data_IF_616601094956
#
_entry.id   IF_616601094956
#
_cell.length_a   1.000
_cell.length_b   1.000
_cell.length_c   1.000
_cell.angle_alpha   90.00
_cell.angle_beta   90.00
_cell.angle_gamma   90.00
#
_symmetry.space_group_name_H-M   'P 1'
#
loop_
_entity.id
_entity.type
_entity.pdbx_description
1 polymer ?
#
# COMPACT_ATOMS: atom_id res chain seq x y z
N UNK A 1 -30.07 -6.61 -13.20
CA UNK A 1 -29.96 -5.05 -13.33
C UNK A 1 -31.04 -5.05 -11.80
N UNK A 2 -32.13 -5.34 -11.20
CA UNK A 2 -32.84 -5.02 -9.95
C UNK A 2 -31.56 -4.69 -8.32
N UNK A 3 -30.19 -6.00 -8.37
CA UNK A 3 -29.42 -5.61 -7.62
C UNK A 3 -28.58 -3.95 -7.70
N UNK A 4 -28.38 -3.36 -8.76
CA UNK A 4 -27.30 -2.74 -9.32
C UNK A 4 -28.55 -1.18 -8.61
N UNK A 5 -30.00 -0.74 -9.02
CA UNK A 5 -30.88 -0.19 -8.59
C UNK A 5 -30.39 0.22 -6.89
N UNK A 6 -31.02 -1.19 -6.24
CA UNK A 6 -30.94 -1.52 -4.79
C UNK A 6 -29.66 -0.94 -3.88
N UNK A 7 -28.31 -1.12 -4.75
CA UNK A 7 -27.35 -0.83 -4.21
C UNK A 7 -26.92 0.67 -4.47
N UNK A 8 -27.31 1.18 -5.58
CA UNK A 8 -27.52 3.11 -5.27
C UNK A 8 -28.20 3.56 -4.38
N UNK A 9 -29.32 3.32 -4.38
CA UNK A 9 -30.22 3.60 -3.25
C UNK A 9 -29.53 3.30 -1.53
N UNK A 10 -29.19 1.79 -1.76
CA UNK A 10 -28.91 1.81 -0.03
C UNK A 10 -27.18 2.27 0.37
N UNK A 11 -26.54 2.40 -1.32
CA UNK A 11 -25.38 2.86 -0.70
C UNK A 11 -24.36 2.12 0.19
N UNK A 12 -24.32 1.20 0.46
CA UNK A 12 -23.99 0.11 1.55
C UNK A 12 -22.49 -0.36 1.35
N UNK A 13 -21.76 -0.40 2.40
CA UNK A 13 -20.36 -0.20 2.48
C UNK A 13 -19.56 -1.44 2.44
N UNK A 14 -20.17 -2.33 2.37
CA UNK A 14 -19.82 -4.34 2.11
C UNK A 14 -21.39 -4.95 1.23
N UNK A 15 -20.49 -5.30 -0.06
CA UNK A 15 -21.95 -6.05 -0.57
C UNK A 15 -21.49 -7.94 -0.64
N UNK A 16 -21.80 -8.72 -0.16
CA UNK A 16 -21.28 -10.04 -0.44
C UNK A 16 -21.86 -11.07 -0.90
N UNK A 17 -21.58 -11.59 -2.07
CA UNK A 17 -21.87 -12.55 -3.43
C UNK A 17 -21.45 -14.01 -2.49
N UNK A 18 -21.94 -14.50 -2.65
CA UNK A 18 -21.78 -15.87 -2.30
C UNK A 18 -22.11 -17.14 -3.26
N UNK A 19 -20.75 -17.79 -3.28
CA UNK A 19 -20.83 -18.82 -4.50
C UNK A 19 -20.35 -20.00 -4.11
N UNK A 20 -19.93 -20.92 -4.96
CA UNK A 20 -19.52 -22.40 -4.73
C UNK A 20 -18.29 -22.33 -4.76
N UNK A 21 -16.98 -21.44 -5.47
CA UNK A 21 -15.45 -21.88 -5.36
C UNK A 21 -15.46 -20.96 -4.11
N UNK A 22 -16.37 -19.61 -3.77
CA UNK A 22 -15.77 -19.41 -2.43
C UNK A 22 -14.89 -18.04 -2.60
N UNK A 23 -14.40 -17.69 -3.97
CA UNK A 23 -13.86 -16.01 -4.21
C UNK A 23 -13.38 -16.59 -5.53
N UNK A 24 -12.98 -15.41 -6.06
CA UNK A 24 -12.17 -15.84 -7.15
C UNK A 24 -10.73 -16.36 -7.28
N UNK A 25 -10.47 -17.18 -8.14
CA UNK A 25 -9.64 -18.58 -8.74
C UNK A 25 -8.69 -17.75 -9.72
N UNK A 26 -7.29 -17.95 -8.86
CA UNK A 26 -6.46 -17.42 -9.87
C UNK A 26 -5.24 -18.74 -10.97
N UNK A 27 -4.76 -18.59 -11.63
CA UNK A 27 -4.31 -19.55 -12.72
C UNK A 27 -3.82 -20.84 -11.86
N UNK A 28 -3.55 -20.90 -11.01
CA UNK A 28 -3.28 -22.44 -10.04
C UNK A 28 -4.26 -22.97 -9.42
N UNK A 29 -5.56 -22.34 -9.11
CA UNK A 29 -6.73 -22.94 -8.83
C UNK A 29 -6.86 -22.34 -7.40
N UNK A 30 -6.05 -21.57 -6.91
CA UNK A 30 -6.20 -20.25 -5.51
C UNK A 30 -6.54 -19.30 -5.55
N UNK A 31 -7.45 -19.38 -4.22
CA UNK A 31 -8.58 -17.84 -4.10
C UNK A 31 -7.51 -16.85 -3.71
N UNK A 32 -7.58 -16.22 -4.60
CA UNK A 32 -7.02 -14.19 -4.61
C UNK A 32 -7.48 -13.70 -3.51
N UNK A 33 -6.89 -13.39 -2.18
CA UNK A 33 -7.28 -13.08 -1.17
C UNK A 33 -7.57 -11.74 -1.15
N UNK A 34 -7.67 -10.47 -1.87
CA UNK A 34 -7.51 -9.37 -2.31
C UNK A 34 -7.12 -8.75 -3.99
N UNK A 35 -8.33 -7.70 -4.60
CA UNK A 35 -8.34 -7.02 -5.87
C UNK A 35 -8.84 -5.83 -5.24
N UNK A 36 -7.75 -5.05 -5.73
CA UNK A 36 -7.79 -3.15 -5.86
C UNK A 36 -7.79 -3.20 -7.24
N UNK A 37 -9.21 -3.04 -8.00
CA UNK A 37 -9.64 -2.23 -9.12
C UNK A 37 -8.72 -1.62 -9.73
N UNK A 38 -8.32 -0.19 -8.88
CA UNK A 38 -7.63 1.27 -9.72
C UNK A 38 -6.21 0.36 -9.78
N UNK A 39 -5.86 -0.03 -9.37
CA UNK A 39 -4.10 -0.89 -9.55
C UNK A 39 -4.24 -2.17 -10.41
N UNK A 40 -4.95 -3.03 -10.50
CA UNK A 40 -4.78 -4.83 -10.49
C UNK A 40 -5.70 -4.73 -11.71
N UNK A 41 -7.03 -3.80 -12.06
CA UNK A 41 -8.15 -4.15 -13.13
C UNK A 41 -7.61 -4.58 -14.52
N UNK A 42 -6.73 -3.58 -15.04
CA UNK A 42 -6.23 -3.91 -16.74
C UNK A 42 -5.29 -5.48 -16.40
N UNK A 43 -4.47 -5.27 -15.63
CA UNK A 43 -3.63 -6.58 -15.33
C UNK A 43 -4.12 -7.93 -15.44
N UNK A 44 -5.61 -7.91 -14.43
CA UNK A 44 -5.60 -9.13 -14.10
C UNK A 44 -6.89 -9.25 -14.78
N UNK A 45 -7.83 -8.14 -16.03
CA UNK A 45 -8.76 -8.92 -17.13
C UNK A 45 -7.39 -9.03 -18.41
N UNK A 46 -6.41 -8.79 -18.27
CA UNK A 46 -5.38 -9.29 -19.71
C UNK A 46 -4.31 -10.88 -19.54
N UNK A 47 -5.31 -11.49 -17.94
CA UNK A 47 -4.66 -12.76 -17.90
C UNK A 47 -5.58 -13.69 -18.16
N UNK A 48 -4.83 -15.26 -19.30
CA UNK A 48 -5.58 -16.11 -19.90
C UNK A 48 -6.32 -16.71 -19.50
N UNK A 49 -6.53 -16.92 -17.84
CA UNK A 49 -7.02 -17.14 -17.21
C UNK A 49 -8.40 -16.96 -16.53
N UNK A 50 -8.39 -15.37 -16.81
CA UNK A 50 -9.96 -14.54 -16.54
C UNK A 50 -10.80 -14.56 -17.72
N UNK A 51 -11.48 -15.65 -17.91
CA UNK A 51 -12.09 -16.16 -19.02
C UNK A 51 -13.99 -16.33 -18.65
N UNK A 52 -14.84 -16.06 -19.20
CA UNK A 52 -16.07 -16.79 -18.96
C UNK A 52 -16.35 -15.70 -18.14
N UNK A 53 -17.54 -16.50 -17.09
CA UNK A 53 -18.16 -15.94 -16.24
C UNK A 53 -17.95 -15.02 -15.04
N UNK A 54 -16.15 -15.61 -14.97
CA UNK A 54 -15.49 -14.75 -14.29
C UNK A 54 -15.06 -13.34 -14.76
N UNK A 55 -14.76 -13.30 -15.75
CA UNK A 55 -14.50 -11.75 -16.80
C UNK A 55 -15.92 -10.99 -16.50
N UNK A 56 -17.00 -11.75 -16.50
CA UNK A 56 -18.26 -11.37 -16.57
C UNK A 56 -18.70 -10.64 -14.77
N UNK A 57 -17.85 -11.04 -14.08
CA UNK A 57 -18.45 -11.08 -12.59
C UNK A 57 -17.68 -9.84 -12.05
N UNK A 58 -16.41 -9.55 -12.73
CA UNK A 58 -15.44 -8.65 -12.23
C UNK A 58 -15.24 -7.76 -13.23
N UNK A 59 -16.07 -7.44 -14.10
CA UNK A 59 -16.11 -6.25 -14.50
C UNK A 59 -18.13 -5.69 -14.23
N UNK A 60 -19.12 -6.34 -13.61
CA UNK A 60 -19.93 -6.11 -12.74
C UNK A 60 -19.58 -5.58 -11.44
N UNK A 61 -18.88 -5.78 -11.10
CA UNK A 61 -18.33 -6.16 -9.49
C UNK A 61 -17.48 -4.39 -9.85
N UNK A 62 -16.87 -4.02 -10.60
CA UNK A 62 -16.46 -2.72 -11.10
C UNK A 62 -17.48 -1.60 -11.45
N UNK A 63 -18.27 -2.38 -12.08
CA UNK A 63 -19.60 -1.51 -12.37
C UNK A 63 -20.33 -0.93 -10.90
N UNK A 64 -20.52 -2.22 -9.73
CA UNK A 64 -20.98 -1.96 -8.59
C UNK A 64 -20.78 -0.85 -8.12
N UNK A 65 -18.85 -1.00 -7.63
CA UNK A 65 -17.93 -0.32 -6.94
C UNK A 65 -17.90 1.10 -7.53
N UNK A 66 -18.26 1.56 -9.13
CA UNK A 66 -17.47 3.03 -9.20
C UNK A 66 -18.69 3.77 -9.15
N UNK A 67 -20.49 3.49 -8.60
CA UNK A 67 -21.08 3.45 -8.67
C UNK A 67 -21.31 4.43 -6.59
N UNK A 68 -20.48 3.29 -5.95
CA UNK A 68 -20.55 3.71 -5.08
C UNK A 68 -19.50 4.43 -4.05
N UNK A 69 -19.34 4.91 -2.84
CA UNK A 69 -18.34 5.42 -1.91
C UNK A 69 -17.31 5.05 -2.09
N UNK A 70 -15.81 5.26 -2.04
CA UNK A 70 -14.78 4.50 -2.25
C UNK A 70 -14.49 3.71 -1.15
N UNK A 71 -15.19 3.81 0.42
CA UNK A 71 -15.23 2.99 1.21
C UNK A 71 -16.14 1.33 1.10
N UNK A 72 -16.82 1.53 0.31
CA UNK A 72 -17.42 0.71 0.12
C UNK A 72 -16.36 -1.12 -0.60
N UNK A 73 -16.80 -1.82 -0.88
CA UNK A 73 -16.47 -3.44 -0.90
C UNK A 73 -16.95 -3.86 -1.54
N UNK A 74 -16.81 -5.09 -1.86
CA UNK A 74 -17.29 -6.55 -2.57
C UNK A 74 -16.37 -7.43 -1.75
N UNK A 75 -16.93 -8.61 -0.96
CA UNK A 75 -16.32 -9.52 -0.66
C UNK A 75 -17.56 -10.91 -1.68
N UNK A 76 -16.61 -11.93 -2.37
CA UNK A 76 -17.29 -13.26 -2.74
C UNK A 76 -16.67 -14.03 -2.00
N UNK A 77 -17.46 -14.93 -1.53
CA UNK A 77 -17.47 -15.61 -0.44
C UNK A 77 -18.26 -17.28 -0.23
N UNK A 78 -17.74 -18.38 0.25
CA UNK A 78 -19.08 -19.67 -0.08
C UNK A 78 -20.13 -19.23 1.17
N UNK A 79 -21.05 -20.02 1.41
CA UNK A 79 -21.97 -19.49 2.22
C UNK A 79 -21.60 -19.90 3.47
N UNK A 80 -20.70 -21.13 3.86
CA UNK A 80 -20.64 -21.97 5.23
C UNK A 80 -19.63 -20.58 5.84
N UNK A 81 -18.76 -19.94 4.50
CA UNK A 81 -17.84 -19.04 5.77
C UNK A 81 -18.78 -17.47 5.54
N UNK A 82 -19.45 -17.21 5.23
CA UNK A 82 -20.08 -15.86 5.60
C UNK A 82 -20.06 -15.57 7.12
N UNK A 83 -20.33 -16.17 8.21
CA UNK A 83 -19.88 -15.59 9.42
C UNK A 83 -18.62 -15.24 9.95
N UNK A 84 -17.87 -15.67 8.86
CA UNK A 84 -15.98 -15.83 9.08
C UNK A 84 -15.63 -14.41 8.19
N UNK A 85 -16.60 -14.13 6.96
CA UNK A 85 -16.01 -13.23 6.18
C UNK A 85 -16.73 -11.86 6.88
N UNK A 86 -17.98 -11.74 7.76
CA UNK A 86 -18.54 -10.58 8.75
C UNK A 86 -18.00 -10.37 9.40
N UNK A 87 -17.33 -11.08 10.26
CA UNK A 87 -17.27 -11.07 12.20
C UNK A 87 -15.83 -11.42 12.12
N UNK A 88 -15.11 -11.15 11.19
CA UNK A 88 -13.13 -11.81 11.20
C UNK A 88 -12.63 -10.41 10.76
N UNK A 89 -11.74 -9.92 11.35
CA UNK A 89 -10.81 -9.16 10.36
C UNK A 89 -9.96 -9.11 9.19
N UNK A 90 -9.96 -11.18 8.92
CA UNK A 90 -9.04 -11.38 8.23
C UNK A 90 -9.90 -11.93 6.62
N UNK A 91 -11.48 -12.32 7.29
CA UNK A 91 -12.68 -12.37 6.79
C UNK A 91 -12.42 -13.71 5.73
N UNK A 92 -13.10 -14.32 4.62
CA UNK A 92 -12.78 -15.55 3.75
C UNK A 92 -12.97 -15.15 2.72
N UNK A 93 -12.20 -15.55 1.28
CA UNK A 93 -12.62 -15.64 0.28
C UNK A 93 -11.79 -14.30 -0.79
N UNK A 94 -12.39 -13.84 -1.51
CA UNK A 94 -11.94 -12.76 -2.20
C UNK A 94 -12.61 -11.48 -1.89
N UNK A 95 -11.85 -10.54 -1.42
CA UNK A 95 -12.33 -9.31 -0.80
C UNK A 95 -11.80 -8.15 -2.04
N UNK A 96 -13.02 -7.13 -3.07
CA UNK A 96 -12.68 -6.43 -4.17
C UNK A 96 -13.17 -4.87 -3.42
N UNK A 97 -11.94 -4.18 -4.18
CA UNK A 97 -12.37 -2.43 -3.85
C UNK A 97 -12.03 -2.20 -4.58
N UNK A 98 -12.39 -0.63 -4.90
CA UNK A 98 -11.91 0.08 -5.92
C UNK A 98 -11.14 0.09 -5.77
N UNK A 99 -10.73 1.09 -4.70
CA UNK A 99 -8.98 1.68 -4.26
C UNK A 99 -9.14 2.67 -4.87
N UNK A 100 -7.51 3.21 -4.89
CA UNK A 100 -7.36 4.32 -5.11
C UNK A 100 -6.41 4.76 -6.02
N UNK A 101 -6.09 5.54 -7.50
CA UNK A 101 -5.03 5.35 -7.70
C UNK A 101 -3.85 5.79 -7.19
N UNK A 102 -2.32 5.37 -7.76
CA UNK A 102 -1.04 5.91 -6.82
C UNK A 102 -0.49 6.31 -8.16
N UNK A 103 -0.61 7.96 -7.75
CA UNK A 103 0.27 8.67 -8.86
C UNK A 103 1.84 8.58 -8.23
N UNK A 104 2.79 8.53 -9.42
CA UNK A 104 4.04 8.76 -9.34
C UNK A 104 4.42 10.11 -9.86
N UNK A 105 5.45 10.40 -8.89
CA UNK A 105 6.22 11.71 -8.81
C UNK A 105 7.61 11.69 -8.79
N UNK A 106 8.59 12.51 -9.84
CA UNK A 106 9.98 12.55 -9.89
C UNK A 106 10.33 14.40 -9.54
N UNK A 107 9.36 15.19 -9.21
CA UNK A 107 9.45 16.07 -8.59
C UNK A 107 8.43 16.62 -7.69
N UNK A 108 8.73 17.74 -6.56
CA UNK A 108 7.48 18.53 -5.73
C UNK A 108 6.42 19.06 -6.75
N UNK A 109 7.02 19.69 -7.63
CA UNK A 109 6.00 20.62 -8.56
C UNK A 109 4.73 19.50 -8.79
N UNK A 110 4.79 18.69 -8.71
CA UNK A 110 3.82 17.30 -10.03
C UNK A 110 3.28 17.20 -8.53
N UNK A 111 3.42 17.30 -7.45
CA UNK A 111 2.18 17.41 -6.20
C UNK A 111 1.33 18.40 -5.56
N UNK A 112 0.50 18.51 -4.62
CA UNK A 112 -0.10 19.28 -4.38
C UNK A 112 0.58 19.31 -2.81
N UNK A 113 1.27 20.09 -2.57
CA UNK A 113 2.50 20.12 -1.01
C UNK A 113 1.53 20.14 0.06
N UNK A 114 0.44 20.97 0.27
CA UNK A 114 -0.15 21.67 1.42
C UNK A 114 -0.83 19.58 1.39
N UNK A 115 -1.61 19.41 0.83
CA UNK A 115 -2.26 17.99 1.22
C UNK A 115 -1.40 17.26 1.43
N UNK A 116 -0.03 16.70 0.96
CA UNK A 116 0.44 16.12 1.18
C UNK A 116 1.75 16.41 2.70
N UNK A 117 1.74 17.65 2.83
CA UNK A 117 1.84 18.26 4.42
C UNK A 117 1.02 17.46 5.33
N UNK A 118 -0.06 17.94 4.93
CA UNK A 118 -1.45 17.75 6.08
C UNK A 118 -1.40 15.84 6.07
N UNK A 119 -1.42 15.41 5.17
CA UNK A 119 -1.08 13.68 5.17
C UNK A 119 -0.01 13.32 6.02
N UNK A 120 1.26 14.13 5.61
CA UNK A 120 2.22 13.55 6.88
C UNK A 120 2.07 13.71 8.50
N UNK A 121 1.91 15.04 8.68
CA UNK A 121 1.34 15.58 9.45
C UNK A 121 0.53 14.55 10.17
N UNK A 122 -0.87 14.60 10.21
CA UNK A 122 -1.94 13.72 10.45
C UNK A 122 -1.35 12.39 10.73
N UNK A 123 -0.89 11.58 9.42
CA UNK A 123 -0.43 10.06 9.58
C UNK A 123 0.65 9.65 10.85
N UNK A 124 1.50 10.52 10.85
CA UNK A 124 2.48 10.84 12.33
C UNK A 124 1.77 11.59 13.52
N UNK A 125 1.21 12.46 13.71
CA UNK A 125 0.97 12.93 14.77
C UNK A 125 1.77 14.05 15.11
N UNK A 126 2.61 14.93 14.21
CA UNK A 126 3.76 15.46 14.78
C UNK A 126 3.96 16.22 13.55
N UNK A 127 4.60 17.98 13.53
CA UNK A 127 4.36 18.68 12.13
C UNK A 127 5.97 18.14 11.46
N UNK A 128 5.45 18.14 10.29
CA UNK A 128 6.40 18.31 9.00
C UNK A 128 7.40 19.41 9.59
N UNK A 129 9.01 19.16 9.41
CA UNK A 129 9.70 20.85 9.43
C UNK A 129 9.59 21.75 8.34
N UNK A 130 9.00 22.96 8.44
CA UNK A 130 8.93 23.83 7.67
C UNK A 130 9.18 23.89 6.47
N UNK A 131 10.45 23.59 6.19
CA UNK A 131 11.72 23.83 5.15
C UNK A 131 11.91 22.32 4.77
N UNK A 132 11.08 21.52 4.69
CA UNK A 132 10.68 20.17 4.46
C UNK A 132 11.34 19.80 2.75
N UNK A 133 9.77 20.23 2.08
CA UNK A 133 10.84 20.49 0.66
C UNK A 133 11.62 21.08 -0.12
N UNK A 134 11.99 21.95 0.41
CA UNK A 134 12.86 23.13 -0.33
C UNK A 134 14.28 22.29 0.18
N UNK A 135 14.57 21.28 1.20
CA UNK A 135 15.87 20.95 1.64
C UNK A 135 16.03 19.67 1.31
N UNK A 136 14.62 19.12 1.15
CA UNK A 136 14.30 17.45 0.76
C UNK A 136 14.63 17.22 -0.91
N UNK A 137 15.66 16.81 -1.36
CA UNK A 137 15.56 16.02 -3.09
C UNK A 137 14.82 14.86 -3.02
N UNK A 138 13.73 15.06 -3.65
CA UNK A 138 12.91 13.72 -4.06
C UNK A 138 13.71 13.28 -5.26
N UNK A 139 13.66 11.63 -5.09
CA UNK A 139 14.16 10.92 -6.20
C UNK A 139 12.64 10.33 -6.50
N UNK A 140 11.54 9.72 -5.78
CA UNK A 140 10.43 9.69 -6.00
C UNK A 140 9.34 9.80 -5.25
N UNK A 141 8.18 10.29 -5.59
CA UNK A 141 6.89 9.76 -4.39
C UNK A 141 5.88 8.71 -5.07
N UNK A 142 5.17 8.09 -4.30
CA UNK A 142 4.04 7.37 -4.42
C UNK A 142 2.53 7.74 -3.95
N UNK A 143 1.81 8.40 -4.30
CA UNK A 143 0.67 9.29 -3.55
C UNK A 143 -0.68 8.40 -4.02
N UNK A 144 -1.27 8.25 -2.97
CA UNK A 144 -2.61 8.32 -3.57
C UNK A 144 -3.24 9.74 -3.77
N UNK A 145 -4.25 9.69 -4.77
CA UNK A 145 -4.97 10.40 -5.57
C UNK A 145 -5.54 11.32 -4.26
N UNK A 146 -6.47 10.65 -3.36
CA UNK A 146 -6.57 11.83 -2.46
C UNK A 146 -5.75 12.10 -1.79
N UNK A 147 -4.80 11.86 -1.58
CA UNK A 147 -3.51 12.09 -0.21
C UNK A 147 -4.11 11.21 0.65
N UNK A 148 -4.38 10.06 0.80
CA UNK A 148 -4.67 9.27 2.17
C UNK A 148 -3.39 8.53 2.63
N UNK A 149 -2.28 8.31 1.74
CA UNK A 149 -1.31 7.41 1.37
C UNK A 149 -0.01 7.65 0.98
N UNK A 150 1.03 7.97 1.15
CA UNK A 150 1.82 8.55 0.51
C UNK A 150 3.08 7.84 1.12
N UNK A 151 4.24 7.50 -0.11
CA UNK A 151 5.71 6.85 0.22
C UNK A 151 6.73 8.05 -0.62
N UNK A 152 7.42 8.39 -0.05
CA UNK A 152 8.34 9.27 -0.32
C UNK A 152 9.62 9.01 -0.36
N UNK A 153 10.69 8.82 -1.29
CA UNK A 153 11.93 8.69 -1.31
C UNK A 153 12.54 9.79 -1.74
N UNK A 154 14.12 9.42 -0.87
CA UNK A 154 15.17 10.33 -1.22
C UNK A 154 16.12 9.38 -1.54
N UNK A 155 17.50 10.25 -2.02
CA UNK A 155 18.58 9.61 -2.83
C UNK A 155 19.71 9.39 -2.03
N UNK A 156 20.39 8.66 -1.34
CA UNK A 156 21.76 8.56 -0.66
C UNK A 156 22.71 7.66 -1.26
N UNK A 157 23.63 8.21 -1.19
CA UNK A 157 24.48 7.09 -2.16
C UNK A 157 24.25 6.01 -3.14
N UNK A 158 23.36 6.87 -4.27
CA UNK A 158 23.37 5.84 -5.50
C UNK A 158 21.92 4.82 -4.68
N UNK A 159 21.35 4.77 -3.48
CA UNK A 159 20.33 3.79 -2.92
C UNK A 159 19.21 4.76 -2.46
N UNK A 160 18.28 4.32 -2.90
CA UNK A 160 17.08 4.76 -2.30
C UNK A 160 17.12 4.63 -1.03
N UNK A 161 16.65 5.80 -0.42
CA UNK A 161 15.81 6.02 1.22
C UNK A 161 14.72 6.23 1.22
N UNK A 162 14.07 5.33 1.97
CA UNK A 162 12.58 5.63 2.28
C UNK A 162 12.25 6.38 3.52
N UNK A 163 12.58 8.00 2.85
CA UNK A 163 11.95 8.92 4.20
C UNK A 163 10.50 8.87 4.39
N UNK A 164 9.50 8.75 4.36
CA UNK A 164 8.31 8.80 4.65
C UNK A 164 7.50 7.26 4.36
N UNK A 165 6.69 7.01 4.91
CA UNK A 165 5.78 6.04 4.49
C UNK A 165 4.55 6.36 5.70
N UNK A 166 3.64 7.14 4.97
CA UNK A 166 2.76 8.06 5.96
C UNK A 166 1.23 7.38 5.21
N UNK A 167 0.12 6.99 6.21
CA UNK A 167 -1.31 6.35 5.81
C UNK A 167 -2.39 6.89 6.56
N UNK A 168 -3.17 7.52 6.56
CA UNK A 168 -4.16 7.78 7.49
C UNK A 168 -4.86 6.92 8.24
N UNK A 169 -4.95 6.99 9.39
CA UNK A 169 -5.70 6.32 10.05
C UNK A 169 -7.19 5.43 9.77
N UNK A 170 -7.87 6.50 8.46
CA UNK A 170 -9.38 6.27 8.14
C UNK A 170 -8.64 5.16 6.82
N UNK A 171 -7.77 5.13 6.53
CA UNK A 171 -7.15 4.36 5.17
C UNK A 171 -6.32 2.95 6.00
N UNK A 172 -6.41 2.65 7.07
CA UNK A 172 -5.44 1.44 7.29
C UNK A 172 -6.82 0.58 7.80
N UNK A 173 -6.10 -0.96 6.91
CA UNK A 173 -7.51 -2.29 6.76
C UNK A 173 -7.98 -1.57 5.33
N UNK A 174 -7.86 -0.37 5.08
CA UNK A 174 -8.52 -0.97 3.42
C UNK A 174 -7.18 -1.22 2.34
N UNK A 175 -6.19 -1.72 2.71
CA UNK A 175 -5.00 -1.78 1.28
C UNK A 175 -3.83 -0.49 0.94
N UNK A 176 -4.56 0.35 1.61
CA UNK A 176 -4.24 1.61 0.24
C UNK A 176 -2.55 1.48 0.72
N UNK A 177 -2.28 1.25 2.52
CA UNK A 177 -0.59 1.23 2.49
C UNK A 177 -0.11 0.20 1.44
N UNK A 178 -0.38 -1.19 1.49
CA UNK A 178 -0.13 -2.15 1.00
C UNK A 178 0.09 -1.84 -0.62
N UNK A 179 -0.84 -1.22 -1.21
CA UNK A 179 -0.66 -1.20 -2.86
C UNK A 179 -0.05 0.17 -2.76
N UNK A 180 0.17 1.76 -2.49
CA UNK A 180 1.76 2.17 -2.65
C UNK A 180 2.77 1.71 -2.60
N UNK A 181 2.53 0.89 -1.13
CA UNK A 181 4.32 0.03 -0.63
C UNK A 181 4.32 -1.08 -1.89
N UNK A 182 3.42 -1.81 -2.09
CA UNK A 182 3.97 -2.69 -3.46
C UNK A 182 4.30 -1.55 -4.86
N UNK A 183 3.32 -1.10 -5.05
CA UNK A 183 3.88 -0.03 -6.34
C UNK A 183 5.19 0.13 -6.23
N UNK A 184 5.70 0.97 -5.06
CA UNK A 184 7.05 1.23 -4.87
C UNK A 184 8.00 0.16 -4.95
N UNK A 185 7.82 -0.79 -4.15
CA UNK A 185 8.30 -2.05 -4.33
C UNK A 185 8.74 -2.54 -5.42
N UNK A 186 7.84 -2.43 -6.43
CA UNK A 186 8.47 -2.99 -8.39
C UNK A 186 8.62 -1.97 -8.97
N UNK A 187 8.79 -1.10 -8.11
CA UNK A 187 9.29 -0.09 -9.08
C UNK A 187 10.93 -0.10 -8.78
N UNK A 188 11.32 -0.20 -7.42
CA UNK A 188 12.55 0.09 -6.75
C UNK A 188 13.01 -1.65 -6.31
N UNK A 189 14.08 -1.87 -6.95
CA UNK A 189 14.64 -3.08 -6.70
C UNK A 189 15.60 -3.18 -5.32
N UNK A 190 15.77 -1.91 -4.99
CA UNK A 190 16.79 -1.48 -3.88
C UNK A 190 16.34 -0.78 -2.80
N UNK A 191 16.26 -0.73 -1.69
CA UNK A 191 15.94 0.52 -0.89
C UNK A 191 16.25 -0.25 0.78
N UNK A 192 16.58 1.10 1.27
CA UNK A 192 16.86 1.26 2.51
C UNK A 192 16.16 2.33 3.84
N UNK A 193 16.44 2.29 4.61
CA UNK A 193 14.99 2.75 5.47
C UNK A 193 15.56 2.39 7.40
N UNK A 194 15.18 3.50 7.82
CA UNK A 194 14.75 3.25 9.11
C UNK A 194 13.47 3.44 9.78
N UNK A 195 13.31 2.96 11.07
CA UNK A 195 12.50 3.10 12.04
C UNK A 195 12.24 3.32 13.54
N UNK A 196 11.89 4.18 14.47
CA UNK A 196 11.77 3.90 15.86
C UNK A 196 11.89 2.47 16.20
N UNK A 197 12.80 2.24 17.42
CA UNK A 197 12.12 0.81 17.76
C UNK A 197 11.28 0.37 18.11
N UNK A 198 10.00 1.43 19.20
CA UNK A 198 8.55 1.06 19.19
C UNK A 198 7.63 1.61 18.74
N UNK A 199 8.04 1.85 17.01
CA UNK A 199 7.32 1.74 16.24
C UNK A 199 6.27 0.81 15.90
N UNK A 200 5.13 0.86 15.18
CA UNK A 200 4.25 -0.16 15.73
C UNK A 200 4.22 -1.02 13.84
N UNK A 201 4.81 0.31 13.07
CA UNK A 201 4.23 -0.75 11.77
C UNK A 201 6.06 -1.60 11.51
N UNK A 202 6.83 -1.66 13.12
CA UNK A 202 8.04 -2.52 12.70
C UNK A 202 8.21 -4.04 12.21
N UNK A 203 6.79 -4.67 12.54
CA UNK A 203 6.12 -5.80 12.16
C UNK A 203 5.87 -5.98 10.53
N UNK A 204 5.66 -5.02 10.28
CA UNK A 204 5.06 -4.77 8.41
C UNK A 204 6.86 -4.62 7.55
N UNK A 205 7.92 -4.01 8.16
CA UNK A 205 8.99 -3.87 8.07
C UNK A 205 9.96 -4.97 8.13
N UNK A 206 9.65 -5.61 9.62
CA UNK A 206 10.06 -7.02 9.68
C UNK A 206 9.69 -8.06 8.81
N UNK A 207 8.84 -7.85 7.74
CA UNK A 207 8.41 -8.84 6.99
C UNK A 207 8.74 -8.64 5.55
N UNK A 208 9.22 -7.14 5.41
CA UNK A 208 9.65 -6.70 4.04
C UNK A 208 10.84 -6.45 3.59
N UNK A 209 11.40 -6.58 4.56
CA UNK A 209 12.93 -6.46 4.70
C UNK A 209 13.43 -7.67 4.24
N UNK A 210 15.00 -8.00 3.81
CA UNK A 210 15.51 -8.57 3.83
C UNK A 210 16.59 -8.62 4.55
N UNK A 211 17.23 -7.46 4.94
CA UNK A 211 17.95 -7.76 6.31
C UNK A 211 17.72 -6.45 7.35
N UNK A 212 17.86 -6.29 8.94
CA UNK A 212 17.86 -5.36 9.74
C UNK A 212 19.03 -5.53 10.81
N UNK A 213 19.30 -4.10 10.83
CA UNK A 213 20.54 -3.63 12.48
C UNK A 213 19.45 -2.86 13.29
N UNK A 214 19.87 -3.23 15.01
CA UNK A 214 18.92 -2.46 15.76
C UNK A 214 20.54 -1.55 15.75
N UNK A 215 20.12 -0.16 16.17
CA UNK A 215 20.83 0.87 16.27
C UNK A 215 20.09 1.07 17.59
N UNK A 216 20.81 2.56 18.54
CA UNK A 216 20.63 3.11 19.79
C UNK A 216 19.28 3.58 19.45
N UNK A 217 18.43 4.15 18.85
CA UNK A 217 17.11 4.56 18.74
C UNK A 217 16.39 4.20 18.04
N UNK A 218 16.80 3.81 16.41
CA UNK A 218 16.30 3.32 15.34
C UNK A 218 16.96 1.86 15.31
N UNK A 219 15.95 1.35 14.47
CA UNK A 219 16.61 -0.15 13.36
C UNK A 219 15.97 0.07 11.82
N UNK A 220 17.22 -0.12 11.32
CA UNK A 220 17.77 0.54 9.78
C UNK A 220 17.20 -1.15 9.57
N UNK A 221 16.26 -0.62 8.40
CA UNK A 221 16.03 -2.23 7.00
C UNK A 221 16.69 -1.63 6.12
N UNK A 222 16.50 -3.01 4.94
CA UNK A 222 16.91 -2.98 3.58
C UNK A 222 16.49 -4.18 2.64
N UNK A 223 16.04 -4.35 1.67
CA UNK A 223 16.27 -5.08 0.49
C UNK A 223 17.03 -4.51 -0.49
N UNK A 224 17.24 -5.61 -1.32
CA UNK A 224 18.25 -6.03 -2.69
C UNK A 224 19.67 -5.02 -2.42
N UNK A 225 19.75 -5.51 -1.54
CA UNK A 225 21.36 -4.95 -1.19
C UNK A 225 22.52 -6.19 -0.67
N UNK A 226 22.35 -6.99 -0.58
CA UNK A 226 22.47 -8.26 -0.03
C UNK A 226 23.34 -8.41 1.00
N UNK A 227 23.80 -9.58 2.04
CA UNK A 227 24.18 -9.75 3.00
C UNK A 227 24.96 -8.61 3.65
N UNK A 228 24.85 -8.42 5.04
CA UNK A 228 25.98 -7.92 5.67
C UNK A 228 27.36 -8.18 5.50
N UNK A 229 27.47 -9.42 5.78
CA UNK A 229 28.58 -10.42 5.68
C UNK A 229 29.45 -10.56 4.20
N UNK A 230 28.44 -10.22 3.07
CA UNK A 230 29.19 -10.30 2.13
C UNK A 230 29.29 -9.31 0.78
N UNK A 231 29.25 -9.37 -0.61
CA UNK A 231 29.71 -8.76 -1.25
C UNK A 231 28.97 -7.35 -1.50
N UNK A 232 28.05 -7.07 -0.48
CA UNK A 232 27.06 -5.60 -0.36
C UNK A 232 27.56 -4.90 0.69
N UNK A 233 28.37 -5.40 1.63
CA UNK A 233 28.88 -4.81 3.02
C UNK A 233 29.14 -3.59 2.87
N UNK A 234 29.75 -3.26 2.42
CA UNK A 234 30.35 -1.53 2.05
C UNK A 234 28.99 -0.62 1.36
N UNK A 235 28.44 -0.73 0.86
CA UNK A 235 27.14 -0.24 0.67
C UNK A 235 26.30 -0.28 1.58
N UNK A 236 25.90 -1.37 2.34
CA UNK A 236 24.94 -1.70 3.73
C UNK A 236 25.91 -0.59 4.65
N UNK A 237 26.95 -0.93 4.89
CA UNK A 237 27.90 -0.12 5.99
C UNK A 237 27.34 1.69 5.65
N UNK A 238 27.47 2.06 4.39
CA UNK A 238 27.36 3.31 4.07
C UNK A 238 25.79 3.64 4.28
N UNK A 239 24.51 2.83 3.95
CA UNK A 239 23.19 3.07 3.82
C UNK A 239 23.26 3.56 5.58
N UNK A 240 23.83 2.20 6.62
CA UNK A 240 23.63 2.15 8.05
C UNK A 240 24.01 3.34 8.16
N UNK A 241 24.87 4.45 8.09
CA UNK A 241 26.00 5.24 8.68
C UNK A 241 24.82 6.50 8.46
N UNK A 242 24.13 6.81 7.14
CA UNK A 242 23.12 7.31 6.38
C UNK A 242 22.19 7.84 7.60
N UNK A 243 21.70 6.66 8.03
CA UNK A 243 20.29 6.05 8.88
C UNK A 243 20.85 6.37 10.52
N UNK A 244 22.45 6.52 10.46
CA UNK A 244 22.45 7.39 11.71
C UNK A 244 22.74 8.74 12.04
N UNK A 245 22.96 9.14 10.69
CA UNK A 245 23.41 10.99 11.24
C UNK A 245 22.09 11.09 10.80
N UNK A 246 20.97 10.79 9.92
CA UNK A 246 19.87 11.69 9.12
C UNK A 246 19.48 12.24 10.15
N UNK A 247 19.24 13.70 9.99
CA UNK A 247 18.45 14.54 11.25
C UNK A 247 17.03 14.31 11.33
N UNK A 248 16.00 14.47 12.06
CA UNK A 248 15.00 14.40 12.40
C UNK A 248 14.01 15.23 11.62
N UNK A 249 13.64 15.17 10.91
CA UNK A 249 12.17 16.09 9.48
C UNK A 249 10.75 15.71 10.28
N UNK A 250 10.43 15.22 11.27
CA UNK A 250 9.80 15.61 11.95
C UNK A 250 9.41 16.45 13.13
N UNK A 251 8.70 17.53 13.45
CA UNK A 251 9.36 18.25 14.91
C UNK A 251 8.82 17.59 16.15
N UNK A 252 9.44 17.86 17.50
CA UNK A 252 9.79 16.77 18.53
C UNK A 252 8.56 16.74 19.47
#
# INVERSE_FOLDING_TARGET
FAANELVQVLQPYKIVFLTGTGGLLDGDGKVIDSINLSTEYDTLMDQPWINGGMRVKIEQIKQLLDALPLSSSVSITRPDELAKELFTHKGSGTLVRRGERVLQAASWDELDLVRLRDLIDSAFGRKLVDDYFERTRLHRAYVSENYRAAVILTEEGGVPYLDKFAVLDEAQGEGLGRAVWQLMRDAQPRLFWRSRLGNPINAFYDAEAEGSVKQTMWRAYWYGLGDLDGAGNDLIRTCLEHCRQRPATLEG
#
